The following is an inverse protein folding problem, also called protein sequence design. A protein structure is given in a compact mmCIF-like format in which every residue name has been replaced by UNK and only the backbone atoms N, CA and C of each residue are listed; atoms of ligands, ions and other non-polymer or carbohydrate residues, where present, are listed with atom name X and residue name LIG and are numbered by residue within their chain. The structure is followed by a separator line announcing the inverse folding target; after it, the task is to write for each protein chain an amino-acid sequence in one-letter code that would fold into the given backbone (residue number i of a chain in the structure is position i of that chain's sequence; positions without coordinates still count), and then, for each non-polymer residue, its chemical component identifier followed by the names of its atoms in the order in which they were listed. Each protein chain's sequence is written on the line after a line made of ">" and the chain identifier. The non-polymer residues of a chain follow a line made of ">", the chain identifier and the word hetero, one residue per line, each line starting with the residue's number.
data_IF_080226914109
#
_entry.id   IF_080226914109
#
_cell.length_a   1.000
_cell.length_b   1.000
_cell.length_c   1.000
_cell.angle_alpha   90.00
_cell.angle_beta   90.00
_cell.angle_gamma   90.00
#
_symmetry.space_group_name_H-M   'P 1'
#
loop_
_entity.id
_entity.type
_entity.pdbx_description
1 polymer ?
#
# COMPACT_ATOMS: atom_id res chain seq x y z
N UNK A 1 -3.47 -29.25 -15.76
CA UNK A 1 -2.79 -28.81 -17.23
C UNK A 1 -4.38 -28.32 -18.30
N UNK A 2 -4.68 -27.33 -18.58
CA UNK A 2 -5.68 -27.08 -19.55
C UNK A 2 -5.56 -27.39 -20.49
N UNK A 3 -5.78 -28.33 -21.34
CA UNK A 3 -5.85 -28.39 -23.26
C UNK A 3 -6.84 -27.73 -23.75
N UNK A 4 -5.95 -27.52 -24.98
CA UNK A 4 -6.69 -26.84 -25.88
C UNK A 4 -6.95 -27.46 -27.28
N UNK A 5 -7.65 -27.67 -28.08
CA UNK A 5 -7.56 -28.86 -29.06
C UNK A 5 -8.46 -27.95 -30.37
N UNK A 6 -8.14 -27.82 -31.42
CA UNK A 6 -8.81 -27.21 -32.41
C UNK A 6 -10.07 -28.37 -32.50
N UNK A 7 -11.33 -27.95 -33.15
CA UNK A 7 -12.15 -28.64 -33.44
C UNK A 7 -12.49 -28.30 -35.29
N UNK A 8 -12.02 -29.54 -36.51
CA UNK A 8 -12.99 -28.82 -37.81
C UNK A 8 -14.36 -29.33 -37.34
N UNK A 9 -15.32 -28.73 -37.96
CA UNK A 9 -16.57 -29.36 -38.66
C UNK A 9 -16.58 -30.71 -39.69
N UNK A 10 -17.14 -31.49 -39.05
CA UNK A 10 -17.07 -32.61 -40.79
C UNK A 10 -17.67 -32.42 -41.21
N UNK A 11 -17.22 -32.50 -42.54
CA UNK A 11 -17.87 -32.71 -43.99
C UNK A 11 -16.83 -33.23 -44.57
N UNK A 12 -17.17 -34.27 -45.59
CA UNK A 12 -16.20 -35.21 -46.63
C UNK A 12 -14.61 -35.74 -46.18
N UNK A 13 -14.70 -36.65 -46.96
CA UNK A 13 -14.02 -37.46 -47.44
C UNK A 13 -12.74 -38.09 -47.50
N UNK A 14 -11.91 -38.85 -47.02
CA UNK A 14 -11.02 -39.55 -46.70
C UNK A 14 -10.19 -39.10 -47.92
N UNK A 15 -8.45 -38.44 -47.53
CA UNK A 15 -7.63 -38.53 -48.92
C UNK A 15 -5.75 -38.35 -48.05
N UNK A 16 -5.32 -39.96 -48.20
CA UNK A 16 -3.95 -39.54 -47.53
C UNK A 16 -3.04 -38.66 -48.39
N UNK A 17 -2.09 -37.81 -47.81
CA UNK A 17 -0.90 -37.33 -47.69
C UNK A 17 -0.50 -36.21 -46.46
N UNK A 18 0.60 -36.72 -45.91
CA UNK A 18 1.47 -35.83 -44.98
C UNK A 18 1.94 -34.55 -45.37
N UNK A 19 1.07 -33.00 -45.03
CA UNK A 19 1.97 -32.10 -45.45
C UNK A 19 0.78 -31.19 -44.87
N UNK A 20 1.72 -29.98 -44.38
CA UNK A 20 0.90 -28.92 -43.59
C UNK A 20 -0.37 -28.52 -42.81
N UNK A 21 -0.52 -28.41 -41.92
CA UNK A 21 -2.02 -28.15 -41.38
C UNK A 21 -1.91 -26.49 -41.53
N UNK A 22 -2.92 -26.10 -42.15
CA UNK A 22 -3.32 -24.76 -42.68
C UNK A 22 -3.47 -24.43 -43.62
N UNK A 23 -5.13 -24.74 -44.47
CA UNK A 23 -5.18 -24.09 -45.36
C UNK A 23 -6.76 -24.57 -45.80
N UNK A 24 -7.59 -23.79 -45.17
CA UNK A 24 -9.24 -24.16 -45.34
C UNK A 24 -9.72 -25.09 -44.38
N UNK A 25 -11.45 -24.63 -44.35
CA UNK A 25 -12.02 -23.56 -44.63
C UNK A 25 -12.44 -22.60 -43.08
N UNK A 26 -13.03 -21.45 -43.35
CA UNK A 26 -13.37 -20.40 -42.62
C UNK A 26 -13.91 -20.09 -41.15
N UNK A 27 -13.99 -20.96 -40.26
CA UNK A 27 -14.59 -21.96 -39.04
C UNK A 27 -14.08 -22.58 -38.49
N UNK A 28 -12.26 -21.80 -37.38
CA UNK A 28 -12.00 -22.81 -36.58
C UNK A 28 -12.64 -22.30 -35.15
N UNK A 29 -13.34 -23.11 -34.71
CA UNK A 29 -14.00 -23.31 -32.89
C UNK A 29 -13.20 -24.18 -32.03
N UNK A 30 -12.51 -23.14 -31.09
CA UNK A 30 -11.50 -23.46 -30.13
C UNK A 30 -12.66 -23.76 -29.03
N UNK A 31 -12.81 -25.34 -28.52
CA UNK A 31 -13.29 -25.31 -27.52
C UNK A 31 -12.39 -25.55 -26.20
N UNK A 32 -13.16 -25.33 -25.07
CA UNK A 32 -12.79 -25.31 -24.02
C UNK A 32 -13.22 -25.59 -22.88
N UNK A 33 -12.76 -26.40 -21.75
CA UNK A 33 -13.55 -26.82 -20.39
C UNK A 33 -13.78 -25.51 -19.79
N UNK A 34 -13.65 -24.23 -19.98
CA UNK A 34 -13.88 -22.91 -19.24
C UNK A 34 -13.89 -21.58 -19.85
N UNK A 35 -14.60 -20.84 -19.54
CA UNK A 35 -15.67 -19.86 -20.44
C UNK A 35 -14.44 -18.60 -20.33
N UNK A 36 -13.48 -19.06 -21.30
CA UNK A 36 -12.01 -17.96 -21.35
C UNK A 36 -12.41 -16.34 -22.11
N UNK A 37 -13.68 -16.54 -22.86
CA UNK A 37 -13.93 -15.09 -23.14
C UNK A 37 -13.99 -14.03 -22.26
N UNK A 38 -15.26 -14.32 -21.47
CA UNK A 38 -14.83 -13.42 -20.12
C UNK A 38 -14.12 -13.03 -19.48
N UNK A 39 -13.12 -13.82 -19.35
CA UNK A 39 -11.73 -14.09 -18.29
C UNK A 39 -10.95 -13.31 -18.78
N UNK A 40 -10.93 -13.29 -20.15
CA UNK A 40 -9.75 -12.50 -20.86
C UNK A 40 -10.23 -11.25 -21.11
N UNK A 41 -11.65 -10.87 -20.93
CA UNK A 41 -12.62 -9.51 -21.23
C UNK A 41 -12.73 -8.67 -19.80
N UNK A 42 -13.13 -9.63 -18.62
CA UNK A 42 -13.09 -8.83 -17.69
C UNK A 42 -12.16 -8.88 -16.54
N UNK A 43 -11.30 -10.07 -16.38
CA UNK A 43 -10.14 -10.38 -15.37
C UNK A 43 -8.60 -10.54 -15.91
N UNK A 44 -8.78 -10.70 -17.20
CA UNK A 44 -7.71 -11.04 -17.77
C UNK A 44 -6.15 -9.67 -17.46
N UNK A 45 -6.66 -8.54 -17.57
CA UNK A 45 -5.33 -7.45 -16.79
C UNK A 45 -4.99 -7.51 -15.74
N UNK A 46 -5.65 -8.56 -14.15
CA UNK A 46 -5.02 -9.25 -13.12
C UNK A 46 -3.88 -10.21 -13.55
N UNK A 47 -4.06 -10.54 -14.54
CA UNK A 47 -2.63 -11.81 -14.48
C UNK A 47 -2.28 -11.81 -15.81
N UNK A 48 -2.23 -10.48 -16.92
CA UNK A 48 -1.26 -10.85 -17.95
C UNK A 48 -1.08 -9.10 -18.36
N UNK A 49 0.21 -9.01 -18.48
CA UNK A 49 0.36 -7.47 -18.95
C UNK A 49 -0.51 -7.05 -20.03
N UNK A 50 -0.76 -5.48 -19.86
CA UNK A 50 -1.17 -5.17 -21.01
C UNK A 50 -0.80 -5.39 -22.57
N UNK A 51 0.91 -5.66 -23.02
CA UNK A 51 0.63 -6.18 -24.02
C UNK A 51 0.72 -7.52 -24.71
N UNK A 52 0.63 -8.18 -23.36
CA UNK A 52 0.20 -9.61 -23.84
C UNK A 52 -1.11 -10.14 -23.67
N UNK A 53 -2.15 -9.00 -23.00
CA UNK A 53 -3.30 -9.26 -23.05
C UNK A 53 -3.77 -8.52 -24.52
N UNK A 54 -3.29 -7.82 -24.90
CA UNK A 54 -3.86 -7.03 -26.21
C UNK A 54 -3.52 -8.47 -27.38
N UNK A 55 -2.41 -9.19 -26.83
CA UNK A 55 -2.02 -10.36 -28.28
C UNK A 55 -3.18 -11.22 -28.34
N UNK A 56 -3.37 -11.74 -26.80
CA UNK A 56 -4.43 -12.34 -26.77
C UNK A 56 -5.46 -12.19 -26.99
N UNK A 57 -6.07 -10.78 -26.66
CA UNK A 57 -7.58 -10.45 -27.37
C UNK A 57 -7.72 -10.50 -29.07
N UNK A 58 -6.49 -9.55 -29.76
CA UNK A 58 -6.62 -9.87 -30.72
C UNK A 58 -6.17 -11.18 -31.52
N UNK A 59 -5.89 -12.01 -31.04
CA UNK A 59 -6.04 -13.44 -31.80
C UNK A 59 -6.83 -14.44 -31.48
N UNK A 60 -7.63 -14.32 -30.32
CA UNK A 60 -8.50 -15.09 -29.78
C UNK A 60 -9.90 -14.11 -29.33
N UNK A 61 -10.27 -13.01 -29.86
CA UNK A 61 -11.46 -12.83 -29.77
C UNK A 61 -12.01 -11.97 -30.78
N UNK A 62 -10.77 -10.74 -31.59
CA UNK A 62 -11.33 -10.27 -32.80
C UNK A 62 -11.14 -10.69 -33.87
N UNK A 63 -10.55 -11.92 -34.01
CA UNK A 63 -10.61 -12.36 -35.32
C UNK A 63 -11.74 -13.46 -35.77
N UNK A 64 -12.39 -12.87 -36.70
CA UNK A 64 -13.37 -13.31 -37.30
C UNK A 64 -13.60 -14.94 -37.50
N UNK A 65 -12.26 -15.33 -37.71
CA UNK A 65 -12.35 -17.32 -38.24
C UNK A 65 -11.92 -18.14 -37.13
N UNK A 66 -12.20 -17.18 -35.98
CA UNK A 66 -11.81 -18.04 -34.46
C UNK A 66 -13.19 -17.74 -34.05
N UNK A 67 -13.57 -18.57 -33.01
CA UNK A 67 -14.75 -18.74 -32.28
C UNK A 67 -14.07 -19.46 -31.13
N UNK A 68 -14.64 -18.79 -29.92
CA UNK A 68 -14.34 -19.28 -28.58
C UNK A 68 -15.16 -20.22 -28.19
N UNK A 69 -15.67 -21.48 -27.27
CA UNK A 69 -17.01 -22.14 -27.35
C UNK A 69 -16.35 -22.40 -26.17
N UNK A 70 -17.20 -22.63 -24.80
CA UNK A 70 -17.04 -23.32 -23.65
C UNK A 70 -17.91 -24.67 -23.97
N UNK A 71 -17.18 -26.05 -23.48
CA UNK A 71 -17.80 -27.12 -22.97
C UNK A 71 -17.96 -27.97 -21.69
N UNK A 72 -19.08 -28.18 -21.55
CA UNK A 72 -18.83 -29.74 -19.92
C UNK A 72 -17.97 -30.72 -20.20
N UNK A 73 -17.76 -31.08 -21.29
CA UNK A 73 -17.55 -32.39 -21.71
C UNK A 73 -15.65 -32.45 -21.35
N UNK A 74 -15.68 -33.14 -19.89
CA UNK A 74 -14.46 -33.10 -19.46
C UNK A 74 -13.25 -33.84 -19.86
N UNK A 75 -13.95 -35.47 -20.62
CA UNK A 75 -12.78 -36.52 -21.27
C UNK A 75 -11.99 -36.50 -22.50
N UNK A 76 -11.04 -35.76 -22.81
CA UNK A 76 -10.53 -35.94 -24.40
C UNK A 76 -11.02 -36.97 -25.19
N UNK A 77 -11.44 -38.27 -24.82
CA UNK A 77 -11.76 -39.38 -25.88
C UNK A 77 -13.18 -38.66 -26.63
N UNK A 78 -14.08 -37.97 -25.85
CA UNK A 78 -15.46 -37.47 -26.03
C UNK A 78 -15.39 -36.64 -26.74
N UNK A 79 -14.66 -36.06 -27.06
CA UNK A 79 -14.61 -34.60 -28.04
C UNK A 79 -14.31 -35.27 -29.16
N UNK A 80 -13.86 -35.87 -29.65
CA UNK A 80 -14.18 -36.74 -31.20
C UNK A 80 -15.41 -37.52 -31.14
N UNK A 81 -16.62 -37.31 -30.22
CA UNK A 81 -17.48 -39.03 -30.51
C UNK A 81 -18.88 -37.77 -30.49
N UNK A 82 -18.91 -36.55 -29.91
CA UNK A 82 -20.20 -35.82 -29.86
C UNK A 82 -20.61 -34.67 -30.44
N UNK A 83 -22.14 -34.83 -30.98
CA UNK A 83 -22.62 -33.97 -32.25
C UNK A 83 -23.48 -32.27 -30.93
N UNK A 84 -23.40 -32.82 -30.26
CA UNK A 84 -23.91 -31.51 -29.82
C UNK A 84 -23.11 -30.97 -28.07
N UNK A 85 -22.43 -29.68 -27.73
CA UNK A 85 -21.79 -29.20 -26.79
C UNK A 85 -22.45 -28.67 -26.04
N UNK A 86 -24.08 -28.72 -26.32
CA UNK A 86 -24.96 -27.87 -25.37
C UNK A 86 -25.29 -28.73 -23.87
N UNK A 87 -24.59 -28.88 -23.25
CA UNK A 87 -24.49 -29.18 -21.88
C UNK A 87 -23.99 -28.10 -21.23
N UNK A 88 -24.98 -27.77 -19.96
CA UNK A 88 -24.81 -26.49 -19.46
C UNK A 88 -23.70 -26.83 -18.45
N UNK A 89 -22.34 -25.62 -18.31
CA UNK A 89 -21.47 -25.98 -17.80
C UNK A 89 -22.02 -25.92 -16.37
N UNK A 90 -21.28 -26.39 -15.52
CA UNK A 90 -21.45 -26.76 -14.49
C UNK A 90 -20.76 -25.74 -13.03
N UNK A 91 -19.99 -25.16 -14.12
CA UNK A 91 -19.44 -24.01 -12.81
C UNK A 91 -19.32 -22.77 -13.59
N UNK A 92 -19.09 -21.32 -13.14
CA UNK A 92 -18.43 -20.14 -13.52
C UNK A 92 -17.43 -20.08 -13.42
N UNK A 93 -16.19 -19.78 -14.33
CA UNK A 93 -15.02 -20.09 -14.07
C UNK A 93 -14.88 -18.38 -13.24
N UNK A 94 -15.24 -17.41 -13.32
CA UNK A 94 -15.04 -16.03 -12.97
C UNK A 94 -15.53 -16.74 -10.87
N UNK A 95 -16.48 -16.94 -10.80
CA UNK A 95 -16.92 -17.11 -9.43
C UNK A 95 -15.46 -18.35 -9.10
N UNK A 96 -15.19 -19.25 -9.79
CA UNK A 96 -14.28 -19.97 -9.25
C UNK A 96 -13.30 -20.00 -8.96
N UNK A 97 -12.76 -18.70 -10.01
CA UNK A 97 -11.62 -17.86 -10.05
C UNK A 97 -11.59 -17.23 -8.39
N UNK A 98 -12.52 -16.07 -8.53
CA UNK A 98 -12.68 -15.29 -7.35
C UNK A 98 -12.86 -16.08 -5.88
N UNK A 99 -13.36 -17.15 -6.16
CA UNK A 99 -13.47 -18.53 -4.82
C UNK A 99 -12.06 -19.01 -4.42
N UNK A 100 -11.34 -19.02 -5.93
CA UNK A 100 -9.99 -20.22 -5.31
C UNK A 100 -9.02 -18.91 -5.35
N UNK A 101 -8.93 -17.68 -5.78
CA UNK A 101 -7.82 -16.99 -5.47
C UNK A 101 -8.19 -15.53 -5.08
N UNK A 102 -9.05 -15.00 -4.18
CA UNK A 102 -9.59 -14.57 -3.40
C UNK A 102 -9.02 -14.87 -2.37
N UNK A 103 -8.01 -13.76 -1.20
CA UNK A 103 -7.82 -13.96 0.00
C UNK A 103 -8.87 -14.04 0.92
N UNK A 104 -9.94 -13.98 0.87
CA UNK A 104 -11.17 -13.99 1.44
C UNK A 104 -11.94 -14.15 0.51
N UNK A 105 -13.23 -15.21 0.74
CA UNK A 105 -14.33 -15.59 -0.07
C UNK A 105 -16.04 -14.50 -0.58
N UNK A 106 -15.85 -14.06 1.13
CA UNK A 106 -16.58 -13.00 1.60
C UNK A 106 -16.28 -11.61 0.93
N UNK A 107 -14.94 -10.85 0.73
CA UNK A 107 -14.49 -10.01 0.27
C UNK A 107 -14.97 -9.24 -0.57
N UNK A 108 -14.89 -7.99 -0.62
CA UNK A 108 -16.33 -7.08 -1.27
C UNK A 108 -15.11 -5.90 -1.94
N UNK A 109 -14.85 -5.51 -2.79
CA UNK A 109 -14.79 -3.99 -3.16
C UNK A 109 -15.39 -3.06 -3.65
N UNK A 110 -16.89 -3.20 -2.78
CA UNK A 110 -17.81 -2.67 -2.77
C UNK A 110 -18.84 -2.83 -1.51
N UNK A 111 -19.08 -1.22 -1.31
CA UNK A 111 -19.62 -0.54 0.66
C UNK A 111 -20.70 -1.85 0.78
N UNK A 112 -20.05 -2.46 2.08
CA UNK A 112 -21.55 -3.22 3.02
C UNK A 112 -22.75 -2.34 3.04
N UNK A 113 -23.73 -2.48 3.29
CA UNK A 113 -25.05 -2.13 3.50
C UNK A 113 -25.41 -1.15 4.73
N UNK A 114 -24.78 -2.23 6.24
CA UNK A 114 -24.81 -1.68 7.27
C UNK A 114 -23.54 -2.25 8.08
N UNK A 115 -22.53 -1.24 7.66
CA UNK A 115 -21.31 -1.33 8.33
C UNK A 115 -21.16 -0.73 10.45
N UNK A 116 -20.72 -2.19 10.89
CA UNK A 116 -20.41 -1.42 12.29
C UNK A 116 -19.28 -0.25 12.79
N UNK A 117 -18.42 -0.45 11.68
CA UNK A 117 -17.13 0.46 11.47
C UNK A 117 -16.65 0.94 10.00
N UNK A 118 -16.76 2.22 10.09
CA UNK A 118 -15.96 2.82 8.43
C UNK A 118 -14.93 3.55 8.77
N UNK A 119 -13.83 2.65 8.05
CA UNK A 119 -12.49 2.85 8.53
C UNK A 119 -11.63 3.43 6.83
N UNK A 120 -11.19 4.65 7.45
CA UNK A 120 -10.21 5.06 6.18
C UNK A 120 -8.23 4.72 6.81
N UNK A 121 -7.42 4.72 5.73
CA UNK A 121 -6.05 3.87 6.29
C UNK A 121 -5.64 4.82 5.21
N UNK A 122 -4.48 5.27 5.66
CA UNK A 122 -3.25 5.46 4.63
C UNK A 122 -1.74 5.22 5.49
N UNK A 123 -0.74 5.37 4.88
CA UNK A 123 0.64 5.15 5.24
C UNK A 123 1.59 5.49 4.40
N UNK A 124 2.23 6.64 4.90
CA UNK A 124 3.04 8.14 4.30
C UNK A 124 4.47 7.39 4.78
N UNK A 125 5.46 7.97 3.69
CA UNK A 125 6.96 7.69 3.63
C UNK A 125 7.28 9.30 3.20
N UNK A 126 8.24 9.45 3.33
CA UNK A 126 8.85 11.14 2.92
C UNK A 126 10.14 11.36 3.72
N UNK A 127 10.98 12.08 2.81
CA UNK A 127 12.37 12.44 3.32
C UNK A 127 12.31 13.53 4.06
N UNK A 128 12.80 13.58 4.84
CA UNK A 128 13.21 14.90 5.65
C UNK A 128 14.49 14.75 6.65
N UNK A 129 15.38 16.10 6.36
CA UNK A 129 16.37 16.31 7.05
C UNK A 129 17.46 15.03 6.76
N UNK A 130 17.41 14.67 5.23
CA UNK A 130 17.80 13.69 4.43
C UNK A 130 17.87 12.01 5.36
N UNK A 131 16.69 12.00 5.96
CA UNK A 131 16.44 10.71 6.04
C UNK A 131 15.20 10.16 6.02
N UNK A 132 14.65 8.93 5.80
CA UNK A 132 13.56 8.53 5.36
C UNK A 132 12.73 8.48 6.72
N UNK A 133 11.48 9.35 6.37
CA UNK A 133 10.39 8.49 7.74
C UNK A 133 8.88 8.02 7.06
N UNK A 134 8.67 7.53 7.84
CA UNK A 134 7.03 6.89 7.56
C UNK A 134 6.24 6.87 8.70
N UNK A 135 5.20 6.75 8.63
CA UNK A 135 3.67 6.28 9.52
C UNK A 135 3.29 5.73 9.18
N UNK A 136 1.70 5.27 9.95
CA UNK A 136 0.68 4.98 9.50
C UNK A 136 -0.65 5.50 10.03
N UNK A 137 -1.80 5.66 9.39
CA UNK A 137 -3.39 5.95 10.77
C UNK A 137 -3.91 4.80 10.10
N UNK A 138 -4.80 5.04 11.03
CA UNK A 138 -6.40 4.48 10.98
C UNK A 138 -7.10 5.31 11.55
N UNK A 139 -8.14 6.12 10.90
CA UNK A 139 -9.52 7.03 11.25
C UNK A 139 -10.40 6.11 10.96
N UNK A 140 -11.28 7.64 11.38
CA UNK A 140 -12.67 7.57 10.95
C UNK A 140 -12.90 8.67 9.97
N UNK A 141 -14.43 9.29 9.64
CA UNK A 141 -14.39 10.46 8.97
C UNK A 141 -13.48 11.65 9.59
N UNK A 142 -14.13 11.42 10.78
CA UNK A 142 -13.56 12.72 11.42
C UNK A 142 -12.38 12.36 13.17
N UNK A 143 -12.02 11.08 12.96
CA UNK A 143 -11.08 10.81 14.34
C UNK A 143 -10.04 9.80 13.80
N UNK A 144 -9.36 10.07 14.58
CA UNK A 144 -7.78 9.32 14.63
C UNK A 144 -8.22 8.21 15.25
N UNK A 145 -8.16 6.83 15.05
CA UNK A 145 -8.65 5.49 16.28
C UNK A 145 -6.96 5.42 16.20
N UNK A 146 -5.98 4.96 15.40
CA UNK A 146 -4.70 4.73 15.60
C UNK A 146 -4.17 5.18 14.83
N UNK A 147 -2.85 5.90 15.35
CA UNK A 147 -1.36 6.33 14.16
C UNK A 147 -0.46 5.75 14.89
N UNK A 148 0.80 5.52 14.16
CA UNK A 148 1.75 5.32 14.58
C UNK A 148 3.35 5.76 13.85
N UNK A 149 4.65 6.00 14.24
CA UNK A 149 5.53 5.72 13.54
C UNK A 149 5.96 4.54 12.74
N UNK A 150 6.87 4.40 11.87
CA UNK A 150 7.28 3.01 11.46
C UNK A 150 8.55 3.52 11.14
N UNK A 151 9.31 2.28 11.52
CA UNK A 151 11.29 2.23 11.15
C UNK A 151 11.40 2.79 10.33
N UNK A 152 12.44 3.58 10.43
CA UNK A 152 13.17 4.76 9.32
C UNK A 152 13.71 4.10 8.14
N UNK A 153 13.53 4.08 6.65
CA UNK A 153 13.48 3.49 5.59
C UNK A 153 12.62 3.00 5.03
N UNK A 154 11.73 2.77 5.96
CA UNK A 154 10.23 2.12 4.98
C UNK A 154 9.64 2.45 3.99
N UNK A 155 9.00 2.20 3.26
CA UNK A 155 8.73 2.41 2.28
C UNK A 155 7.48 2.76 2.11
N UNK A 156 6.53 3.60 1.55
CA UNK A 156 5.29 3.94 1.14
C UNK A 156 4.33 2.97 0.79
N UNK A 157 4.45 1.92 0.03
CA UNK A 157 4.00 0.80 -0.24
C UNK A 157 4.13 0.07 1.43
N UNK A 158 5.11 -0.19 1.88
CA UNK A 158 4.98 -0.71 3.37
C UNK A 158 4.17 -0.54 4.47
N UNK A 159 4.11 1.06 4.79
CA UNK A 159 4.00 1.69 5.37
C UNK A 159 1.92 1.69 5.33
N UNK A 160 1.86 1.52 3.70
CA UNK A 160 -0.15 1.34 3.10
C UNK A 160 -0.13 -0.08 4.13
N UNK A 161 0.79 -1.07 3.73
CA UNK A 161 -0.03 -2.75 3.78
C UNK A 161 -0.18 -2.71 5.64
N UNK A 162 0.99 -1.70 6.46
CA UNK A 162 0.76 -1.74 7.88
C UNK A 162 -0.30 -0.81 8.45
N UNK A 163 -1.05 -0.02 7.49
CA UNK A 163 -2.41 0.64 7.98
C UNK A 163 -3.16 -0.50 8.00
N UNK A 164 -3.11 -0.89 6.52
CA UNK A 164 -4.30 -2.00 6.05
C UNK A 164 -4.39 -3.29 7.34
N UNK A 165 -3.47 -3.77 7.69
CA UNK A 165 -3.29 -4.62 8.93
C UNK A 165 -4.09 -3.90 9.97
N UNK A 166 -3.56 -3.11 10.48
CA UNK A 166 -3.96 -2.66 11.65
C UNK A 166 -5.35 -1.95 12.09
N UNK A 167 -6.00 -1.86 10.31
CA UNK A 167 -7.07 -1.23 10.23
C UNK A 167 -8.32 -2.98 10.34
N UNK A 168 -7.77 -4.18 9.71
CA UNK A 168 -8.41 -5.17 9.93
C UNK A 168 -8.57 -5.82 10.85
N UNK A 169 -7.29 -5.65 11.79
CA UNK A 169 -7.18 -6.68 13.30
C UNK A 169 -8.23 -5.61 14.28
N UNK A 170 -8.02 -4.24 14.43
CA UNK A 170 -9.10 -3.76 14.93
C UNK A 170 -10.64 -3.34 14.97
N UNK A 171 -10.64 -4.35 13.33
CA UNK A 171 -12.26 -4.53 13.06
C UNK A 171 -12.73 -6.20 13.55
N UNK A 172 -11.89 -6.66 14.00
CA UNK A 172 -11.73 -7.95 14.96
C UNK A 172 -13.62 -8.22 15.12
N UNK A 173 -14.40 -9.49 14.68
CA UNK A 173 -15.34 -9.49 14.87
C UNK A 173 -16.42 -8.77 14.51
N UNK A 174 -15.89 -7.62 13.50
CA UNK A 174 -17.28 -6.75 12.95
C UNK A 174 -17.14 -6.73 11.46
N UNK A 175 -18.19 -5.74 11.11
CA UNK A 175 -18.76 -5.69 10.01
C UNK A 175 -17.46 -4.26 9.46
N UNK A 176 -16.52 -4.13 8.25
CA UNK A 176 -16.15 -2.87 8.13
C UNK A 176 -16.27 -2.89 6.88
N UNK A 177 -16.23 -1.67 6.47
CA UNK A 177 -15.81 -0.57 5.25
C UNK A 177 -14.36 -0.28 5.67
N UNK A 178 -13.33 -0.31 4.70
CA UNK A 178 -12.46 0.23 4.75
C UNK A 178 -11.81 0.91 3.64
N UNK A 179 -11.86 1.87 3.31
CA UNK A 179 -11.49 3.05 2.51
C UNK A 179 -9.52 3.17 2.32
N UNK A 180 -9.01 2.86 1.20
CA UNK A 180 -7.83 3.29 0.97
C UNK A 180 -7.61 3.94 -0.10
N UNK A 181 -6.56 4.88 -0.90
CA UNK A 181 -5.98 5.29 -2.07
C UNK A 181 -4.71 4.34 -2.73
N UNK A 182 -4.24 3.53 -1.43
CA UNK A 182 -3.02 2.38 -2.06
C UNK A 182 -3.44 1.50 -3.33
N UNK A 183 -3.16 1.81 -4.28
CA UNK A 183 -3.56 0.94 -5.18
C UNK A 183 -2.53 -0.30 -5.02
N UNK A 184 -1.94 -0.23 -4.52
CA UNK A 184 -0.54 -1.62 -4.18
C UNK A 184 -1.61 -2.42 -2.98
N UNK A 185 -1.92 -1.72 -2.04
CA UNK A 185 -2.47 -2.48 -1.15
C UNK A 185 -3.54 -3.38 -1.44
N UNK A 186 -4.61 -2.74 -2.42
CA UNK A 186 -5.87 -2.80 -2.84
C UNK A 186 -5.51 -4.20 -3.86
N UNK A 187 -4.47 -3.85 -4.58
CA UNK A 187 -3.91 -5.04 -5.51
C UNK A 187 -3.68 -6.41 -4.77
N UNK A 188 -2.77 -6.13 -3.16
CA UNK A 188 -2.39 -7.44 -2.60
C UNK A 188 -3.56 -8.35 -2.09
N UNK A 189 -4.18 -7.59 -1.55
CA UNK A 189 -5.60 -7.85 -0.90
C UNK A 189 -6.81 -8.81 -1.98
N UNK A 190 -7.01 -7.82 -3.08
CA UNK A 190 -7.96 -8.17 -3.89
C UNK A 190 -7.32 -9.62 -4.49
N UNK A 191 -6.51 -9.71 -5.53
CA UNK A 191 -5.88 -10.41 -6.59
C UNK A 191 -4.87 -11.25 -6.10
N UNK A 192 -3.71 -10.82 -5.28
CA UNK A 192 -2.64 -11.09 -5.61
C UNK A 192 -1.84 -11.91 -4.15
N UNK A 193 -2.73 -11.99 -3.07
CA UNK A 193 -2.53 -12.48 -2.00
C UNK A 193 -2.59 -13.75 -1.88
N UNK A 194 -3.55 -14.68 -2.31
CA UNK A 194 -3.77 -15.89 -2.18
C UNK A 194 -3.17 -16.28 -3.56
N UNK A 195 -2.33 -16.38 -4.56
CA UNK A 195 -1.56 -16.62 -5.46
C UNK A 195 -0.19 -16.70 -5.12
N UNK A 196 0.24 -15.57 -4.57
CA UNK A 196 1.58 -14.96 -4.07
C UNK A 196 2.07 -16.62 -3.04
N UNK A 197 1.12 -16.65 -2.05
CA UNK A 197 1.11 -17.80 -1.04
C UNK A 197 1.21 -19.10 -1.67
N UNK A 198 0.35 -19.25 -2.85
CA UNK A 198 0.72 -20.45 -3.43
C UNK A 198 1.90 -20.58 -4.46
N UNK A 199 2.23 -19.35 -4.78
CA UNK A 199 3.82 -19.62 -5.81
C UNK A 199 5.08 -19.30 -4.55
N UNK A 200 5.11 -19.95 -3.35
CA UNK A 200 6.28 -20.08 -2.86
C UNK A 200 6.58 -18.31 -2.50
N UNK A 201 6.00 -17.35 -2.63
CA UNK A 201 6.12 -15.85 -2.34
C UNK A 201 7.17 -15.04 -3.21
N UNK A 202 6.73 -15.73 -4.83
CA UNK A 202 7.44 -15.31 -6.01
C UNK A 202 6.27 -14.39 -6.38
N UNK A 203 7.09 -13.81 -7.84
CA UNK A 203 6.30 -12.83 -8.71
C UNK A 203 5.90 -13.61 -9.40
N UNK A 204 5.26 -13.16 -11.09
CA UNK A 204 5.34 -13.68 -11.88
C UNK A 204 6.53 -14.07 -12.89
N UNK A 205 7.50 -13.08 -12.52
CA UNK A 205 8.62 -13.20 -13.30
C UNK A 205 9.80 -14.58 -12.51
N UNK A 206 9.41 -14.98 -11.20
CA UNK A 206 10.08 -16.26 -10.46
C UNK A 206 11.01 -15.01 -8.94
N UNK A 207 10.61 -13.68 -8.91
CA UNK A 207 11.84 -12.94 -8.25
C UNK A 207 10.67 -13.00 -6.77
N UNK A 208 11.05 -13.12 -5.92
CA UNK A 208 11.03 -12.95 -4.41
C UNK A 208 9.89 -11.81 -4.24
N UNK A 209 8.68 -12.17 -3.40
CA UNK A 209 8.05 -10.25 -3.09
C UNK A 209 8.73 -9.91 -1.83
N UNK A 210 8.92 -8.42 -2.13
CA UNK A 210 9.19 -7.14 -1.59
C UNK A 210 9.41 -7.59 -0.17
N UNK A 211 7.85 -7.95 0.23
CA UNK A 211 7.29 -7.51 1.79
C UNK A 211 6.50 -8.77 1.76
N UNK A 212 7.23 -9.98 2.06
CA UNK A 212 6.55 -11.02 2.04
C UNK A 212 6.23 -11.92 3.30
N UNK A 213 6.70 -11.06 4.57
CA UNK A 213 6.07 -11.36 5.59
C UNK A 213 5.22 -10.14 6.14
N UNK A 214 4.98 -9.40 5.69
CA UNK A 214 3.85 -8.34 5.78
C UNK A 214 2.38 -8.79 4.99
N UNK A 215 2.64 -9.02 3.68
CA UNK A 215 1.62 -9.90 2.45
C UNK A 215 1.17 -11.34 3.49
N UNK A 216 1.96 -12.14 4.29
CA UNK A 216 1.33 -13.37 4.77
C UNK A 216 0.74 -12.92 6.13
N UNK A 217 0.66 -11.60 6.66
CA UNK A 217 0.48 -11.46 8.06
C UNK A 217 -1.23 -10.85 7.76
N UNK A 218 -1.11 -10.07 6.54
CA UNK A 218 -2.14 -9.70 5.76
C UNK A 218 -3.00 -10.56 5.42
N UNK A 219 -2.74 -11.43 4.85
CA UNK A 219 -3.60 -12.86 4.58
C UNK A 219 -4.20 -13.23 5.94
N UNK A 220 -3.52 -13.78 7.05
CA UNK A 220 -4.62 -13.81 8.11
C UNK A 220 -5.27 -12.77 8.64
N UNK A 221 -4.64 -11.58 8.54
CA UNK A 221 -5.66 -10.66 8.81
C UNK A 221 -6.60 -10.08 8.77
N UNK A 222 -7.15 -10.52 7.32
CA UNK A 222 -8.16 -10.26 6.91
C UNK A 222 -8.88 -11.04 6.72
N UNK A 223 -9.01 -12.22 7.51
CA UNK A 223 -9.89 -12.99 8.34
C UNK A 223 -10.43 -12.93 9.33
N UNK A 224 -9.90 -12.10 10.12
CA UNK A 224 -10.22 -11.21 11.42
C UNK A 224 -11.76 -10.61 11.74
N UNK A 225 -12.50 -9.79 10.52
CA UNK A 225 -13.38 -9.01 10.36
C UNK A 225 -14.74 -9.97 10.79
N UNK A 226 -16.06 -10.10 10.87
CA UNK A 226 -16.97 -10.76 10.41
C UNK A 226 -17.50 -10.56 9.02
N UNK A 227 -17.05 -8.87 8.77
CA UNK A 227 -17.88 -9.43 6.96
C UNK A 227 -17.00 -7.85 6.69
N UNK A 228 -16.13 -7.90 5.51
CA UNK A 228 -15.11 -6.75 5.37
C UNK A 228 -15.18 -6.46 3.28
N UNK A 229 -15.17 -5.27 3.50
CA UNK A 229 -15.31 -4.86 2.13
C UNK A 229 -14.09 -3.68 2.48
N UNK A 230 -13.08 -3.74 1.30
CA UNK A 230 -11.71 -3.20 0.97
C UNK A 230 -11.71 -2.16 -0.21
N UNK A 231 -12.39 -1.12 -0.49
CA UNK A 231 -12.74 -0.28 -1.47
C UNK A 231 -11.19 0.60 -1.79
N UNK A 232 -11.20 0.88 -3.28
CA UNK A 232 -9.82 1.89 -3.54
C UNK A 232 -10.93 3.46 -3.75
N UNK A 233 -9.77 4.38 -3.36
CA UNK A 233 -10.09 5.58 -3.86
C UNK A 233 -9.15 6.69 -4.56
N UNK A 234 -9.43 7.62 -5.05
CA UNK A 234 -8.93 8.58 -5.84
C UNK A 234 -7.78 9.05 -4.91
N UNK A 235 -6.89 8.73 -4.62
CA UNK A 235 -5.76 10.24 -3.99
C UNK A 235 -6.08 11.35 -4.42
N UNK A 236 -5.51 12.25 -3.29
CA UNK A 236 -5.70 13.50 -3.61
C UNK A 236 -6.55 14.18 -4.23
N UNK A 237 -8.08 13.67 -4.34
CA UNK A 237 -9.25 14.71 -4.58
C UNK A 237 -9.65 15.83 -3.88
N UNK A 238 -9.94 16.69 -4.65
CA UNK A 238 -10.31 17.89 -4.33
C UNK A 238 -12.09 17.72 -3.87
N UNK A 239 -12.65 17.94 -2.59
CA UNK A 239 -13.99 17.64 -2.60
C UNK A 239 -14.46 17.52 -1.41
N UNK A 240 -16.10 17.59 -0.85
CA UNK A 240 -16.12 17.60 0.72
C UNK A 240 -17.32 16.37 0.62
N UNK A 241 -17.14 15.20 0.07
CA UNK A 241 -17.57 13.94 0.13
C UNK A 241 -17.04 13.03 1.21
N UNK A 242 -17.80 12.33 1.83
CA UNK A 242 -17.16 11.66 2.70
C UNK A 242 -15.88 11.16 3.14
N UNK A 243 -15.74 9.98 2.03
CA UNK A 243 -14.06 9.71 1.41
C UNK A 243 -13.16 10.77 1.36
N UNK A 244 -13.52 11.92 0.28
CA UNK A 244 -12.36 12.79 0.59
C UNK A 244 -12.23 13.36 1.40
N UNK A 245 -13.28 13.70 2.76
CA UNK A 245 -12.58 13.67 3.77
C UNK A 245 -12.08 12.68 4.70
N UNK A 246 -12.20 11.79 4.85
CA UNK A 246 -11.52 10.77 5.62
C UNK A 246 -10.29 9.98 5.20
N UNK A 247 -9.93 10.30 3.57
CA UNK A 247 -9.04 10.04 2.61
C UNK A 247 -7.60 11.04 3.48
N UNK A 248 -8.00 12.61 3.62
CA UNK A 248 -7.62 13.74 3.97
C UNK A 248 -6.76 12.91 5.19
N UNK A 249 -8.07 12.86 6.22
CA UNK A 249 -7.61 13.08 7.73
C UNK A 249 -6.76 11.64 7.70
N UNK A 250 -6.64 10.57 6.99
CA UNK A 250 -5.71 9.53 7.01
C UNK A 250 -4.65 9.73 6.63
N UNK A 251 -4.49 10.96 5.39
CA UNK A 251 -3.09 11.24 4.89
C UNK A 251 -2.17 12.16 5.98
N UNK A 252 -3.07 13.09 6.68
CA UNK A 252 -2.31 13.85 7.45
C UNK A 252 -2.06 12.75 9.17
N UNK A 253 -2.94 12.27 9.55
CA UNK A 253 -2.42 11.82 10.44
C UNK A 253 -1.26 11.08 10.15
N UNK A 254 -1.10 9.83 9.10
CA UNK A 254 0.01 9.25 9.06
C UNK A 254 1.37 10.14 8.74
N UNK A 255 0.82 11.33 8.09
CA UNK A 255 2.14 12.28 7.91
C UNK A 255 2.25 12.69 9.28
N UNK A 256 1.83 12.90 10.03
CA UNK A 256 2.09 13.58 11.28
C UNK A 256 2.54 12.81 12.43
N UNK A 257 1.97 10.89 12.36
CA UNK A 257 2.55 10.08 12.93
C UNK A 257 4.10 9.92 12.40
N UNK A 258 4.35 10.06 11.28
CA UNK A 258 5.73 9.82 10.65
C UNK A 258 6.56 11.51 10.95
N UNK A 259 6.20 12.45 11.38
CA UNK A 259 6.74 13.45 11.59
C UNK A 259 7.45 12.86 13.23
N UNK A 260 6.24 12.44 14.02
CA UNK A 260 6.74 12.16 15.47
C UNK A 260 8.05 11.20 15.44
N UNK A 261 8.20 10.46 14.80
CA UNK A 261 8.93 9.57 14.49
C UNK A 261 10.18 10.68 14.62
N UNK A 262 10.37 11.38 14.60
CA UNK A 262 11.81 12.31 14.26
C UNK A 262 11.79 12.87 16.02
N UNK A 263 10.38 13.75 16.28
CA UNK A 263 10.42 13.82 18.10
C UNK A 263 11.12 12.92 18.47
N UNK A 264 11.16 11.59 18.83
CA UNK A 264 11.27 10.47 19.27
C UNK A 264 12.90 9.70 18.63
N UNK A 265 13.27 10.12 17.96
CA UNK A 265 14.34 9.49 17.32
C UNK A 265 15.58 11.20 17.78
N UNK A 266 15.11 12.08 17.29
CA UNK A 266 15.93 12.84 17.81
C UNK A 266 16.11 13.44 19.41
N UNK A 267 17.24 12.57 20.09
CA UNK A 267 17.19 13.06 21.38
C UNK A 267 17.03 14.86 21.28
N UNK A 268 15.62 15.58 21.67
CA UNK A 268 15.74 16.38 21.80
C UNK A 268 17.00 16.79 21.98
N UNK A 269 17.35 17.88 21.71
CA UNK A 269 18.83 18.48 21.44
C UNK A 269 18.72 19.54 23.02
N UNK A 270 18.28 18.51 23.71
CA UNK A 270 18.77 18.89 25.39
C UNK A 270 20.35 18.87 25.00
N UNK A 271 20.70 20.25 24.68
CA UNK A 271 22.51 20.68 24.81
C UNK A 271 22.30 20.61 26.72
N UNK A 272 23.06 19.61 27.02
CA UNK A 272 23.41 18.76 28.38
C UNK A 272 24.09 20.16 28.76
N UNK A 273 23.90 21.40 28.94
CA UNK A 273 24.29 22.43 29.23
C UNK A 273 25.06 22.00 30.42
N UNK A 274 26.42 22.70 30.19
CA UNK A 274 27.44 22.48 31.71
C UNK A 274 26.70 22.84 32.97
N UNK A 275 27.11 22.14 33.83
CA UNK A 275 26.46 22.35 35.25
C UNK A 275 26.78 23.52 36.06
N UNK A 276 26.76 24.85 35.26
CA UNK A 276 27.06 25.78 35.87
C UNK A 276 25.42 26.47 35.77
N UNK A 277 25.12 26.94 36.78
CA UNK A 277 23.61 27.71 37.67
C UNK A 277 23.81 28.81 36.74
N UNK A 278 22.55 29.22 36.15
CA UNK A 278 21.97 30.31 34.93
C UNK A 278 22.21 31.38 36.29
N UNK A 279 22.92 32.58 35.85
CA UNK A 279 22.73 33.67 36.36
C UNK A 279 22.39 34.64 34.98
N UNK A 280 21.05 35.50 35.05
CA UNK A 280 20.80 36.57 34.57
C UNK A 280 21.10 37.75 35.41
N UNK A 281 21.18 38.67 34.66
CA UNK A 281 21.67 39.92 35.33
C UNK A 281 19.54 40.96 35.40
N UNK A 282 18.96 41.51 35.74
CA UNK A 282 18.14 42.27 36.03
C UNK A 282 17.66 42.73 34.16
N UNK A 283 18.34 43.15 33.61
CA UNK A 283 18.64 43.55 32.58
C UNK A 283 18.30 41.94 31.37
N UNK A 284 18.92 41.01 31.80
CA UNK A 284 18.38 39.79 30.89
C UNK A 284 17.28 39.37 31.10
N UNK A 285 16.86 39.63 32.15
CA UNK A 285 15.50 38.87 32.82
C UNK A 285 14.70 39.96 31.94
N UNK A 286 14.44 41.17 31.69
CA UNK A 286 13.99 42.34 31.14
C UNK A 286 13.77 41.86 29.55
N UNK A 287 14.38 41.26 29.30
CA UNK A 287 14.97 40.86 27.55
C UNK A 287 13.96 39.57 27.42
N UNK A 288 14.33 38.83 27.99
CA UNK A 288 13.52 37.38 28.36
C UNK A 288 12.16 37.66 28.69
N UNK A 289 11.79 38.62 29.01
CA UNK A 289 10.01 39.03 29.16
C UNK A 289 9.70 39.31 28.00
N UNK A 290 10.52 40.19 27.26
CA UNK A 290 10.44 40.91 26.16
C UNK A 290 9.96 39.61 25.10
N UNK A 291 10.58 38.50 24.66
CA UNK A 291 10.92 37.57 24.07
C UNK A 291 9.84 36.73 24.37
N UNK A 292 9.15 36.80 25.28
CA UNK A 292 7.78 36.19 25.72
C UNK A 292 8.74 34.93 26.29
N UNK A 293 9.76 34.49 26.99
CA UNK A 293 10.53 33.45 27.28
C UNK A 293 9.85 33.30 28.51
N UNK A 294 10.09 31.88 29.04
CA UNK A 294 9.30 31.35 30.52
C UNK A 294 10.46 30.54 31.00
N UNK A 295 10.45 30.50 32.03
CA UNK A 295 11.43 29.54 32.91
C UNK A 295 10.98 28.02 32.99
N UNK A 296 12.29 27.36 32.59
CA UNK A 296 12.70 25.81 32.76
C UNK A 296 12.30 25.33 34.51
N UNK A 297 12.14 24.40 34.80
CA UNK A 297 12.18 23.80 35.97
C UNK A 297 13.81 24.25 36.55
N UNK A 298 14.80 24.33 35.89
CA UNK A 298 16.47 24.37 36.08
C UNK A 298 16.90 25.58 36.26
N UNK A 299 16.26 26.89 36.19
CA UNK A 299 16.52 28.28 35.96
C UNK A 299 16.43 28.68 34.78
N UNK A 300 16.61 28.24 33.62
CA UNK A 300 16.55 28.81 32.11
C UNK A 300 15.44 29.35 31.47
N UNK A 301 15.42 30.34 30.95
CA UNK A 301 14.72 30.72 30.73
C UNK A 301 14.50 30.64 28.52
N UNK A 302 13.46 30.36 28.18
CA UNK A 302 12.91 29.52 27.33
C UNK A 302 11.90 30.16 26.38
N UNK A 303 12.69 30.40 24.78
CA UNK A 303 11.86 31.30 24.22
C UNK A 303 10.31 30.57 23.24
N UNK A 304 9.91 30.94 22.96
CA UNK A 304 8.64 30.25 22.65
C UNK A 304 9.26 29.18 21.09
N UNK A 305 10.15 29.62 20.53
CA UNK A 305 10.31 28.80 19.55
C UNK A 305 11.58 27.80 20.17
N UNK A 306 11.33 27.70 21.23
CA UNK A 306 12.35 26.40 22.11
C UNK A 306 13.40 26.59 21.87
N UNK A 307 14.21 27.78 21.97
CA UNK A 307 15.34 28.23 22.56
C UNK A 307 15.46 28.51 23.65
N UNK A 308 17.02 27.89 24.22
CA UNK A 308 17.97 28.21 25.95
C UNK A 308 18.13 29.45 25.54
N UNK A 309 17.91 30.42 26.68
CA UNK A 309 18.67 31.91 26.76
C UNK A 309 19.58 31.57 27.20
N UNK A 310 21.25 31.57 27.16
CA UNK A 310 22.40 31.41 27.45
C UNK A 310 23.18 32.93 27.96
N UNK A 311 23.86 32.60 28.49
CA UNK A 311 24.93 34.01 29.03
C UNK A 311 26.23 33.52 28.15
N UNK A 312 27.11 34.92 27.44
CA UNK A 312 28.04 34.73 26.44
C UNK A 312 28.77 33.42 27.06
N UNK A 313 29.16 33.35 28.57
CA UNK A 313 30.36 32.37 28.82
C UNK A 313 30.13 30.91 28.45
N UNK A 314 28.82 30.74 28.72
CA UNK A 314 27.82 29.80 28.62
C UNK A 314 27.95 29.55 26.99
N UNK A 315 27.29 30.24 26.61
CA UNK A 315 27.61 30.31 24.96
C UNK A 315 29.06 29.30 24.18
N UNK A 316 30.15 30.34 24.53
CA UNK A 316 31.30 29.99 24.67
C UNK A 316 32.04 28.50 25.12
N UNK A 317 31.49 28.28 25.98
CA UNK A 317 31.63 26.79 26.46
C UNK A 317 31.43 25.52 25.70
N UNK A 318 29.77 26.03 24.93
CA UNK A 318 28.84 25.02 24.53
C UNK A 318 29.39 24.95 22.73
N UNK A 319 30.06 26.49 22.49
CA UNK A 319 30.60 26.50 21.02
C UNK A 319 32.06 25.50 21.08
N UNK A 320 32.90 25.33 21.89
CA UNK A 320 34.21 25.28 22.28
C UNK A 320 33.73 23.17 22.11
N UNK A 321 32.69 22.68 23.44
CA UNK A 321 32.68 21.68 23.05
C UNK A 321 31.80 20.49 22.14
N UNK A 322 31.04 21.57 21.07
CA UNK A 322 30.92 21.41 19.77
C UNK A 322 31.81 21.56 18.68
N UNK A 323 32.65 22.41 19.36
CA UNK A 323 33.92 22.49 18.05
C UNK A 323 34.89 21.00 18.11
N UNK A 324 34.89 20.74 19.41
CA UNK A 324 35.72 19.65 20.29
C UNK A 324 34.86 18.31 19.24
N UNK A 325 33.74 17.97 19.72
CA UNK A 325 32.93 16.79 18.95
C UNK A 325 32.87 16.77 17.74
N UNK A 326 33.00 18.20 17.20
CA UNK A 326 32.27 18.12 15.64
C UNK A 326 33.17 18.40 14.65
N UNK A 327 34.56 19.07 15.19
CA UNK A 327 35.72 19.77 14.33
C UNK A 327 34.85 20.50 13.36
N UNK A 328 33.87 20.94 13.60
CA UNK A 328 33.30 21.78 12.92
C UNK A 328 33.89 23.61 12.78
N UNK A 329 34.04 24.16 11.79
CA UNK A 329 34.49 25.32 11.90
C UNK A 329 33.67 26.75 12.26
N UNK A 330 33.86 27.67 13.00
CA UNK A 330 33.19 28.66 13.46
C UNK A 330 31.99 28.89 12.88
N UNK A 331 31.59 29.16 11.80
CA UNK A 331 30.40 29.27 11.12
C UNK A 331 29.08 28.37 10.96
N UNK A 332 29.52 27.27 10.94
CA UNK A 332 28.56 25.55 10.76
C UNK A 332 28.36 25.43 12.21
N UNK A 333 29.38 25.70 13.33
CA UNK A 333 29.24 25.72 14.58
C UNK A 333 28.06 26.89 15.25
N UNK A 334 28.33 27.74 14.93
CA UNK A 334 27.53 28.95 15.86
C UNK A 334 26.22 28.46 14.43
N UNK A 335 25.79 28.52 13.51
CA UNK A 335 24.48 28.39 12.61
C UNK A 335 23.83 27.27 13.30
N UNK A 336 24.69 25.84 13.86
CA UNK A 336 24.16 24.50 14.77
C UNK A 336 23.67 25.33 15.70
N UNK A 337 24.25 25.98 16.52
CA UNK A 337 23.46 26.55 18.21
C UNK A 337 22.65 27.55 18.36
N UNK A 338 22.65 28.16 16.93
CA UNK A 338 21.37 29.08 16.73
C UNK A 338 20.04 28.30 16.80
N UNK A 339 19.90 27.05 16.13
CA UNK A 339 18.96 26.46 16.05
C UNK A 339 18.32 25.56 17.24
N UNK A 340 18.77 26.24 18.55
CA UNK A 340 18.60 25.49 19.84
C UNK A 340 19.24 26.51 21.02
N UNK A 341 19.93 27.35 20.70
CA UNK A 341 20.35 28.52 21.86
C UNK A 341 20.44 29.68 21.51
N UNK A 342 19.79 30.87 22.29
CA UNK A 342 20.11 32.10 22.23
C UNK A 342 20.80 32.88 23.06
N UNK A 343 21.88 33.66 22.66
CA UNK A 343 22.71 34.26 23.50
C UNK A 343 22.10 35.99 23.72
N UNK A 344 22.18 36.28 24.99
CA UNK A 344 22.12 37.66 25.52
C UNK A 344 23.47 38.18 25.54
N UNK A 345 23.78 39.21 24.53
CA UNK A 345 25.30 39.57 25.00
C UNK A 345 25.54 40.66 23.52
#
# INVERSE_FOLDING_TARGET
>A
MAGMFACRGSNGAADSGSSKIDYGPKDSGICTTYGNNCLLERKGGHWLSPSRMLKYQVVLLEQDDVELKATAIVNPAMFLSTENPTEKLEHDCLLTIEQVYSSRPDLKDEPLKDPDLELFTDGSSFVQEGRRIAGYAVVTIDKVLESGTLPANTSAQKAELVALKQALRMAEGKRVNIQMDSKYAFGVIHAHGAIWKERGLLSAQGSPIKYKEEVLQLLQDVQKPKEVAVMHCKAHQFGQTAINIGNRLADKAAKEAAGQGILALVPVKQIKIPNLKARYSKLDEQIAENLKASQNAEGWWVTPENQVIVTPRVMLELAKEKHEQTHWGVDATVTSLRTSVMCLG
#
